data_IF_748722792290
#
_entry.id   IF_748722792290
#
_cell.length_a   1.000
_cell.length_b   1.000
_cell.length_c   1.000
_cell.angle_alpha   90.00
_cell.angle_beta   90.00
_cell.angle_gamma   90.00
#
_symmetry.space_group_name_H-M   'P 1'
#
loop_
_entity.id
_entity.type
_entity.pdbx_description
1 polymer ?
#
# COMPACT_ATOMS: atom_id res chain seq x y z
N UNK A 1 2.79 15.17 -34.17
CA UNK A 1 4.13 14.48 -34.27
C UNK A 1 3.63 13.29 -33.99
N UNK A 2 4.80 12.31 -34.51
CA UNK A 2 4.70 10.86 -34.25
C UNK A 2 5.39 10.23 -32.72
N UNK A 3 4.91 9.92 -31.97
CA UNK A 3 5.07 9.60 -30.52
C UNK A 3 6.00 8.34 -30.80
N UNK A 4 7.27 7.38 -30.37
CA UNK A 4 7.33 6.34 -30.15
C UNK A 4 7.67 6.05 -28.47
N UNK A 5 7.11 4.25 -28.15
CA UNK A 5 7.61 4.29 -27.22
C UNK A 5 8.31 3.01 -27.40
N UNK A 6 9.40 2.76 -26.04
CA UNK A 6 10.67 1.98 -26.08
C UNK A 6 10.34 1.12 -24.66
N UNK A 7 10.24 -0.43 -24.57
CA UNK A 7 9.95 -0.91 -23.66
C UNK A 7 11.17 -1.51 -23.26
N UNK A 8 11.64 -0.64 -22.34
CA UNK A 8 13.13 -0.77 -21.48
C UNK A 8 13.02 -1.60 -20.32
N UNK A 9 11.52 -2.75 -19.67
CA UNK A 9 11.37 -3.40 -18.97
C UNK A 9 12.46 -4.65 -18.35
N UNK A 10 12.37 -5.58 -17.67
CA UNK A 10 13.13 -7.07 -17.92
C UNK A 10 12.22 -7.03 -16.67
N UNK A 11 11.53 -9.14 -16.84
CA UNK A 11 11.33 -9.57 -16.08
C UNK A 11 11.41 -9.59 -14.95
N UNK A 12 11.31 -10.08 -13.82
CA UNK A 12 11.95 -10.51 -12.40
C UNK A 12 13.40 -9.32 -12.36
N UNK A 13 12.99 -8.27 -12.67
CA UNK A 13 14.67 -7.18 -12.28
C UNK A 13 13.85 -6.83 -10.58
N UNK A 14 14.98 -6.34 -9.97
CA UNK A 14 14.69 -5.55 -8.63
C UNK A 14 15.80 -4.09 -8.90
N UNK A 15 15.49 -3.28 -7.79
CA UNK A 15 15.79 -1.85 -8.79
C UNK A 15 17.64 -1.72 -8.53
N UNK A 16 18.23 -2.72 -7.60
CA UNK A 16 20.07 -2.74 -7.92
C UNK A 16 19.88 -2.94 -9.49
N UNK A 17 19.25 -4.41 -10.07
CA UNK A 17 19.32 -4.27 -11.27
C UNK A 17 19.71 -3.20 -12.27
N UNK A 18 18.27 -2.52 -12.22
CA UNK A 18 17.64 -1.46 -13.01
C UNK A 18 18.73 -0.94 -12.88
N UNK A 19 19.27 -0.24 -11.48
CA UNK A 19 20.14 0.81 -11.58
C UNK A 19 21.65 0.54 -12.25
N UNK A 20 21.58 -0.65 -12.22
CA UNK A 20 23.36 -0.81 -13.25
C UNK A 20 23.03 -1.10 -14.77
N UNK A 21 21.61 -1.63 -15.02
CA UNK A 21 21.16 -1.57 -16.38
C UNK A 21 20.23 -0.10 -17.22
N UNK A 22 20.70 1.04 -16.20
CA UNK A 22 19.78 2.26 -16.69
C UNK A 22 20.92 3.12 -18.05
N UNK A 23 22.08 2.86 -17.91
CA UNK A 23 23.10 3.91 -18.80
C UNK A 23 22.80 3.42 -19.71
N UNK A 24 22.72 2.18 -20.07
CA UNK A 24 22.83 1.17 -22.04
C UNK A 24 21.50 1.76 -22.40
N UNK A 25 20.35 1.56 -21.29
CA UNK A 25 18.81 2.44 -22.28
C UNK A 25 18.84 3.09 -22.47
N UNK A 26 19.19 4.23 -21.57
CA UNK A 26 19.22 5.88 -21.86
C UNK A 26 19.89 6.37 -23.16
N UNK A 27 21.41 5.59 -23.17
CA UNK A 27 22.19 5.97 -24.33
C UNK A 27 21.49 5.85 -25.85
N UNK A 28 20.15 5.00 -25.84
CA UNK A 28 19.79 5.26 -27.08
C UNK A 28 18.54 6.52 -27.47
N UNK A 29 18.52 7.11 -26.10
CA UNK A 29 18.24 8.59 -26.31
C UNK A 29 16.83 8.58 -26.21
N UNK A 30 15.89 9.72 -25.72
CA UNK A 30 14.32 9.55 -25.56
C UNK A 30 13.98 11.06 -24.42
N UNK A 31 13.25 11.57 -24.83
CA UNK A 31 12.21 12.48 -23.88
C UNK A 31 11.82 12.51 -22.47
N UNK A 32 11.23 11.46 -22.05
CA UNK A 32 10.62 10.99 -20.98
C UNK A 32 11.20 9.59 -20.77
N UNK A 33 11.12 9.22 -19.60
CA UNK A 33 11.18 8.29 -18.61
C UNK A 33 10.27 7.86 -17.88
N UNK A 34 9.23 6.86 -18.10
CA UNK A 34 8.20 6.25 -17.46
C UNK A 34 9.18 5.38 -16.29
N UNK A 35 9.18 5.49 -14.78
CA UNK A 35 9.94 4.52 -13.82
C UNK A 35 9.20 4.24 -12.88
N UNK A 36 8.64 2.46 -13.51
CA UNK A 36 7.87 1.52 -12.24
C UNK A 36 8.62 0.19 -12.46
N UNK A 37 9.14 0.40 -10.85
CA UNK A 37 9.95 -0.47 -10.09
C UNK A 37 9.97 -0.75 -8.96
N UNK A 38 10.17 -2.44 -8.29
CA UNK A 38 9.52 -2.32 -7.16
C UNK A 38 9.36 -3.51 -7.10
N UNK A 39 8.62 -4.56 -7.27
CA UNK A 39 7.40 -5.00 -7.34
C UNK A 39 8.37 -6.09 -6.38
N UNK A 40 9.52 -6.68 -7.35
CA UNK A 40 10.13 -7.49 -6.98
C UNK A 40 11.36 -7.65 -6.18
N UNK A 41 11.41 -6.20 -5.43
CA UNK A 41 12.32 -5.61 -4.41
C UNK A 41 11.46 -6.12 -2.95
N UNK A 42 10.03 -5.67 -3.35
CA UNK A 42 9.24 -6.10 -1.94
C UNK A 42 9.10 -7.86 -2.09
N UNK A 43 8.87 -8.40 -3.00
CA UNK A 43 9.21 -9.86 -3.11
C UNK A 43 10.26 -10.69 -2.72
N UNK A 44 11.35 -10.02 -2.19
CA UNK A 44 12.82 -10.67 -2.30
C UNK A 44 13.00 -9.95 -0.95
N UNK A 45 12.45 -8.96 -0.28
CA UNK A 45 12.68 -8.37 1.10
C UNK A 45 13.66 -7.31 1.05
N UNK A 46 14.33 -6.67 -0.05
CA UNK A 46 14.91 -5.54 -0.05
C UNK A 46 14.33 -4.70 1.16
N UNK A 47 15.06 -3.67 1.33
CA UNK A 47 14.67 -2.57 2.12
C UNK A 47 13.89 -1.36 1.23
N UNK A 48 12.47 -0.95 1.70
CA UNK A 48 11.82 0.29 1.24
C UNK A 48 13.26 1.61 0.59
N UNK A 49 13.82 1.59 2.00
CA UNK A 49 14.94 2.54 1.71
C UNK A 49 15.43 2.42 0.19
N UNK A 50 16.83 1.10 0.33
CA UNK A 50 17.40 0.79 -0.89
C UNK A 50 16.68 0.91 -2.18
N UNK A 51 15.52 0.31 -2.37
CA UNK A 51 14.48 0.77 -3.00
C UNK A 51 14.46 2.05 -3.75
N UNK A 52 13.79 2.97 -2.62
CA UNK A 52 13.51 4.69 -3.15
C UNK A 52 15.28 5.17 -3.26
N UNK A 53 16.09 4.69 -2.92
CA UNK A 53 17.52 4.96 -3.64
C UNK A 53 18.02 4.72 -4.61
N UNK A 54 17.12 3.53 -5.24
CA UNK A 54 17.75 3.17 -6.73
C UNK A 54 16.97 4.05 -7.59
N UNK A 55 15.85 4.19 -7.38
CA UNK A 55 14.71 4.83 -7.77
C UNK A 55 15.28 6.05 -8.08
N UNK A 56 15.56 7.08 -7.12
CA UNK A 56 16.36 8.00 -7.15
C UNK A 56 17.35 8.73 -7.67
N UNK A 57 18.55 7.59 -7.90
CA UNK A 57 19.62 7.32 -9.08
C UNK A 57 19.24 7.14 -10.03
N UNK A 58 18.34 6.24 -10.19
CA UNK A 58 17.91 6.12 -11.70
C UNK A 58 17.33 7.08 -12.57
N UNK A 59 16.78 7.89 -11.68
CA UNK A 59 15.92 9.29 -12.49
C UNK A 59 16.96 10.15 -12.25
N UNK A 60 17.88 10.35 -11.66
CA UNK A 60 19.10 11.26 -11.70
C UNK A 60 19.79 11.31 -12.94
N UNK A 61 20.00 9.85 -12.98
CA UNK A 61 20.85 9.40 -14.03
C UNK A 61 20.40 9.66 -15.47
N UNK A 62 18.76 9.39 -15.41
CA UNK A 62 17.88 9.71 -16.88
C UNK A 62 17.98 11.21 -17.39
N UNK A 63 17.63 12.17 -15.93
CA UNK A 63 17.70 13.86 -15.89
C UNK A 63 19.11 14.04 -16.58
N UNK A 64 20.09 13.97 -15.95
CA UNK A 64 21.81 14.02 -16.59
C UNK A 64 21.77 13.49 -17.51
N UNK A 65 20.91 13.23 -18.34
CA UNK A 65 21.30 12.82 -20.20
C UNK A 65 19.61 13.74 -20.96
N UNK A 66 19.48 14.39 -19.92
CA UNK A 66 18.00 15.08 -20.57
C UNK A 66 16.47 14.56 -20.38
N UNK A 67 16.23 13.46 -19.95
CA UNK A 67 15.01 12.74 -20.13
C UNK A 67 14.35 14.12 -19.19
N UNK A 68 12.58 13.89 -19.47
CA UNK A 68 11.53 14.18 -18.07
C UNK A 68 11.57 13.01 -17.53
N UNK A 69 11.32 12.73 -16.29
CA UNK A 69 11.44 11.72 -15.42
C UNK A 69 9.53 11.78 -14.56
N UNK A 70 9.02 10.46 -15.07
CA UNK A 70 7.41 10.26 -14.18
C UNK A 70 8.18 9.17 -13.42
N UNK A 71 7.65 8.97 -12.41
CA UNK A 71 7.41 8.06 -10.86
C UNK A 71 6.50 7.40 -11.43
N UNK A 72 6.35 5.65 -11.37
CA UNK A 72 5.13 5.62 -10.94
C UNK A 72 5.42 4.38 -9.59
N UNK A 73 3.65 4.48 -8.97
CA UNK A 73 3.99 3.74 -8.15
C UNK A 73 3.47 2.26 -8.36
N UNK A 74 4.05 0.84 -7.75
CA UNK A 74 4.21 -0.34 -8.29
C UNK A 74 2.36 -0.57 -8.15
N UNK A 75 1.76 -1.82 -8.79
CA UNK A 75 0.30 -2.13 -8.54
C UNK A 75 0.20 -2.49 -7.31
N UNK A 76 -1.24 -3.33 -6.75
CA UNK A 76 -1.34 -4.15 -5.72
C UNK A 76 -1.22 -5.48 -6.13
N UNK A 77 -0.36 -6.59 -5.09
CA UNK A 77 -0.54 -7.60 -5.49
C UNK A 77 -1.68 -8.41 -5.44
N UNK A 78 -1.83 -9.60 -5.74
CA UNK A 78 -2.87 -10.23 -6.10
C UNK A 78 -3.59 -10.89 -4.82
N UNK A 79 -4.29 -11.09 -3.96
CA UNK A 79 -4.22 -11.78 -2.35
C UNK A 79 -4.14 -13.03 -2.59
N UNK A 80 -3.79 -13.88 -3.17
CA UNK A 80 -3.18 -14.89 -3.35
C UNK A 80 -1.41 -15.01 -3.62
N UNK A 81 -0.95 -13.72 -3.91
CA UNK A 81 0.34 -13.87 -4.11
C UNK A 81 0.91 -14.47 -2.46
N UNK A 82 2.58 -14.79 -3.09
CA UNK A 82 2.65 -15.83 -2.06
C UNK A 82 3.98 -15.26 -0.80
N UNK A 83 3.97 -13.41 -1.35
CA UNK A 83 4.81 -12.46 -0.68
C UNK A 83 3.96 -11.05 -0.39
N UNK A 84 3.76 -10.97 0.49
CA UNK A 84 2.89 -9.58 1.07
C UNK A 84 1.01 -9.73 0.33
N UNK A 85 0.63 -10.69 0.48
CA UNK A 85 -0.74 -10.82 0.03
C UNK A 85 -1.63 -9.59 0.43
N UNK A 86 -1.37 -9.10 1.79
CA UNK A 86 -2.18 -7.84 2.13
C UNK A 86 -1.92 -6.39 1.89
N UNK A 87 -0.86 -6.57 0.71
CA UNK A 87 -0.08 -5.17 0.37
C UNK A 87 0.31 -3.91 1.71
N UNK A 88 0.67 -4.61 2.78
CA UNK A 88 1.14 -3.76 3.68
C UNK A 88 2.81 -3.29 3.16
N UNK A 89 3.41 -4.06 2.79
CA UNK A 89 4.82 -3.72 2.08
C UNK A 89 5.02 -2.89 0.80
N UNK A 90 4.19 -3.22 0.24
CA UNK A 90 3.45 -2.81 -1.60
C UNK A 90 2.98 -1.68 -1.21
N UNK A 91 1.81 -1.29 -0.11
CA UNK A 91 1.54 -0.11 -0.01
C UNK A 91 2.51 0.90 0.67
N UNK A 92 3.56 0.82 1.50
CA UNK A 92 4.52 1.16 2.15
C UNK A 92 5.73 1.43 0.68
N UNK A 93 5.64 0.90 0.00
CA UNK A 93 6.82 1.07 -1.28
C UNK A 93 5.96 2.10 -1.76
N UNK A 94 4.64 2.20 -1.88
CA UNK A 94 3.84 3.13 -2.82
C UNK A 94 3.97 4.59 -1.95
N UNK A 95 4.02 4.42 -1.07
CA UNK A 95 4.14 5.96 0.61
C UNK A 95 5.39 6.54 0.01
N UNK A 96 6.61 5.65 0.09
CA UNK A 96 8.00 5.83 -0.19
C UNK A 96 8.45 6.25 -1.65
N UNK A 97 7.87 5.95 -2.60
CA UNK A 97 7.66 6.74 -4.16
C UNK A 97 7.07 8.23 -4.26
N UNK A 98 5.84 8.02 -3.63
CA UNK A 98 4.66 9.43 -3.49
C UNK A 98 5.97 10.45 -3.30
N UNK A 99 6.59 10.17 -1.95
CA UNK A 99 7.18 11.20 -0.92
C UNK A 99 8.96 11.15 -1.79
N UNK A 100 9.15 10.38 -2.63
CA UNK A 100 10.19 10.45 -3.61
C UNK A 100 10.18 11.69 -4.35
N UNK A 101 8.92 11.31 -5.19
CA UNK A 101 8.67 12.34 -6.23
C UNK A 101 8.55 13.53 -5.72
N UNK A 102 7.37 13.57 -4.48
CA UNK A 102 7.16 14.81 -4.37
C UNK A 102 8.26 16.09 -3.43
N UNK A 103 9.35 15.54 -2.91
CA UNK A 103 10.33 15.85 -2.53
C UNK A 103 11.34 16.41 -3.20
N UNK A 104 11.27 15.76 -4.93
CA UNK A 104 11.86 15.77 -5.39
C UNK A 104 11.47 16.56 -7.05
N UNK A 105 10.13 16.63 -6.50
CA UNK A 105 9.59 17.94 -7.59
C UNK A 105 9.52 17.35 -8.74
N UNK A 106 9.39 15.85 -8.93
CA UNK A 106 8.91 15.09 -10.07
C UNK A 106 7.66 14.82 -9.85
N UNK A 107 7.04 14.48 -11.25
CA UNK A 107 5.93 13.82 -11.58
C UNK A 107 5.52 12.10 -11.21
N UNK A 108 4.44 12.17 -10.86
CA UNK A 108 3.82 10.75 -10.06
C UNK A 108 2.81 10.20 -10.81
N UNK A 109 2.83 8.89 -11.43
CA UNK A 109 1.70 8.45 -12.09
C UNK A 109 1.53 7.16 -10.89
N UNK A 110 0.11 7.17 -10.38
CA UNK A 110 0.03 6.68 -9.15
C UNK A 110 -0.75 4.85 -9.25
N UNK A 111 -0.62 3.97 -10.09
CA UNK A 111 -1.42 2.42 -10.06
C UNK A 111 -1.72 1.98 -8.89
N UNK A 112 -0.34 2.30 -7.97
CA UNK A 112 -1.78 2.10 -6.49
C UNK A 112 -2.41 2.22 -5.84
N UNK A 113 -2.73 3.48 -6.31
CA UNK A 113 -3.96 4.66 -5.57
C UNK A 113 -5.51 3.97 -6.83
N UNK A 114 -4.80 3.54 -8.29
CA UNK A 114 -6.22 4.08 -8.79
C UNK A 114 -6.46 2.38 -8.99
N UNK A 115 -5.41 1.55 -9.31
CA UNK A 115 -6.00 -0.24 -9.25
C UNK A 115 -6.55 -0.88 -7.18
N UNK A 116 -6.15 0.66 -6.33
CA UNK A 116 -6.29 0.04 -5.27
C UNK A 116 -8.05 0.46 -5.14
N UNK A 117 -8.31 1.33 -5.66
CA UNK A 117 -9.66 2.07 -5.47
C UNK A 117 -10.38 1.84 -6.73
N UNK A 118 -9.81 1.06 -7.75
CA UNK A 118 -11.15 0.18 -8.63
C UNK A 118 -11.80 -0.89 -8.29
N UNK A 119 -13.01 -0.91 -8.59
CA UNK A 119 -13.99 -2.05 -7.88
C UNK A 119 -13.72 -3.08 -8.69
N UNK A 120 -13.81 -4.04 -8.15
CA UNK A 120 -13.61 -5.89 -8.62
C UNK A 120 -12.30 -5.75 -9.10
N UNK A 121 -11.15 -4.91 -8.60
CA UNK A 121 -10.07 -4.48 -9.77
C UNK A 121 -9.01 -6.01 -9.88
N UNK A 122 -9.21 -7.00 -8.72
CA UNK A 122 -8.43 -8.21 -9.25
C UNK A 122 -9.24 -9.36 -10.10
N UNK A 123 -10.44 -9.43 -9.74
CA UNK A 123 -11.40 -9.90 -11.10
C UNK A 123 -11.51 -9.76 -12.63
N UNK A 124 -11.40 -8.19 -12.39
CA UNK A 124 -11.39 -7.81 -14.43
C UNK A 124 -10.52 -7.49 -14.31
N UNK A 125 -9.30 -7.03 -13.97
CA UNK A 125 -8.27 -6.34 -14.03
C UNK A 125 -6.59 -7.49 -14.25
N UNK A 126 -6.87 -8.55 -13.41
CA UNK A 126 -5.70 -9.18 -13.17
C UNK A 126 -5.83 -10.86 -14.07
N UNK A 127 -4.48 -11.42 -14.37
CA UNK A 127 -5.09 -13.06 -14.68
C UNK A 127 -4.98 -13.62 -13.56
N UNK A 128 -6.04 -14.40 -13.91
CA UNK A 128 -6.54 -15.52 -12.69
C UNK A 128 -5.43 -16.86 -13.18
N UNK A 129 -4.44 -16.80 -13.29
CA UNK A 129 -2.99 -17.71 -13.29
C UNK A 129 -2.53 -18.15 -11.99
N UNK A 130 -3.30 -19.63 -11.74
CA UNK A 130 -2.63 -20.22 -10.49
C UNK A 130 -1.12 -20.29 -10.44
N UNK A 131 -0.55 -20.28 -11.13
CA UNK A 131 0.75 -20.12 -11.55
C UNK A 131 1.36 -18.70 -11.38
N UNK A 132 0.91 -17.67 -11.59
CA UNK A 132 1.18 -16.59 -11.17
C UNK A 132 1.22 -16.70 -9.91
N UNK A 133 2.67 -16.15 -9.41
CA UNK A 133 2.57 -16.11 -7.66
C UNK A 133 2.67 -14.44 -6.85
N UNK A 134 2.70 -13.19 -7.92
CA UNK A 134 2.47 -11.97 -7.55
C UNK A 134 0.97 -11.61 -7.94
N UNK A 135 0.38 -11.66 -9.22
CA UNK A 135 -0.86 -11.30 -9.84
C UNK A 135 -0.18 -10.10 -10.65
N UNK A 136 0.23 -10.55 -12.23
CA UNK A 136 0.30 -9.78 -13.45
C UNK A 136 -1.19 -9.24 -13.59
N UNK A 137 -1.19 -7.65 -14.57
CA UNK A 137 -2.12 -7.45 -14.97
C UNK A 137 -2.76 -8.07 -15.88
N UNK A 138 -4.07 -8.36 -16.55
CA UNK A 138 -4.80 -9.20 -17.92
C UNK A 138 -4.26 -8.13 -18.83
N UNK A 139 -4.85 -8.12 -20.02
CA UNK A 139 -4.99 -6.70 -21.09
C UNK A 139 -5.71 -5.89 -20.37
N UNK A 140 -7.01 -5.83 -19.91
CA UNK A 140 -7.60 -4.67 -19.70
C UNK A 140 -6.65 -4.08 -18.48
N UNK A 141 -6.14 -4.81 -17.14
CA UNK A 141 -5.09 -4.50 -16.94
C UNK A 141 -4.19 -3.20 -16.96
N UNK A 142 -3.39 -3.67 -18.38
CA UNK A 142 -2.48 -3.05 -19.00
C UNK A 142 -3.67 -1.77 -19.42
N UNK A 143 -4.46 -1.67 -19.91
CA UNK A 143 -5.31 -0.59 -20.75
C UNK A 143 -5.71 -0.06 -19.78
N UNK A 144 -5.80 -0.37 -18.65
CA UNK A 144 -6.20 0.71 -17.11
C UNK A 144 -4.88 1.31 -16.81
N UNK A 145 -3.44 0.75 -16.73
CA UNK A 145 -2.55 1.39 -16.58
C UNK A 145 -1.83 2.34 -17.42
N UNK A 146 -1.88 2.03 -19.00
CA UNK A 146 -1.38 2.73 -19.58
C UNK A 146 -2.58 4.19 -19.65
N UNK A 147 -3.91 4.13 -19.50
CA UNK A 147 -4.34 5.12 -18.52
C UNK A 147 -4.09 6.33 -18.06
N UNK A 148 -3.57 5.87 -17.18
CA UNK A 148 -3.18 6.35 -16.00
C UNK A 148 -2.00 7.28 -16.36
N UNK A 149 -0.96 6.70 -16.95
CA UNK A 149 0.46 7.58 -17.14
C UNK A 149 -0.41 8.39 -18.55
N UNK A 150 -1.15 8.29 -19.24
CA UNK A 150 -2.00 9.08 -20.66
C UNK A 150 -2.35 10.03 -19.42
N UNK A 151 -3.34 10.15 -18.93
CA UNK A 151 -3.98 11.06 -18.27
C UNK A 151 -3.12 12.40 -17.72
N UNK A 152 -2.31 11.33 -16.67
CA UNK A 152 -0.98 12.09 -16.29
C UNK A 152 -0.53 13.15 -17.24
N UNK A 153 -0.14 12.34 -18.00
CA UNK A 153 0.71 13.26 -19.83
C UNK A 153 0.27 14.13 -20.08
N UNK A 154 -0.81 14.30 -20.21
CA UNK A 154 -2.51 15.19 -20.81
C UNK A 154 -2.43 16.46 -19.88
N UNK A 155 -2.18 16.13 -18.11
CA UNK A 155 -2.21 17.34 -17.27
C UNK A 155 -3.31 16.74 -16.79
N UNK A 156 -4.13 15.93 -16.81
CA UNK A 156 -5.45 15.87 -16.31
C UNK A 156 -5.30 14.88 -15.00
N UNK A 157 -6.11 15.79 -13.81
CA UNK A 157 -6.02 14.96 -12.63
C UNK A 157 -7.23 14.23 -12.59
N UNK A 158 -6.81 13.02 -12.02
CA UNK A 158 -8.20 12.20 -11.45
C UNK A 158 -7.20 11.26 -10.82
N UNK A 159 -6.38 11.72 -9.86
CA UNK A 159 -6.24 10.63 -8.77
C UNK A 159 -6.53 11.57 -6.96
N UNK A 160 -6.85 11.21 -6.82
CA UNK A 160 -7.36 11.90 -4.58
C UNK A 160 -6.02 12.47 -4.29
N UNK A 161 -5.73 13.30 -3.47
CA UNK A 161 -4.71 13.34 -2.20
C UNK A 161 -4.47 12.40 -2.00
N UNK A 162 -3.60 11.64 -1.87
CA UNK A 162 -2.63 10.28 -1.65
C UNK A 162 -1.78 10.39 -0.37
N UNK A 163 -1.92 9.44 0.25
CA UNK A 163 -0.84 9.55 1.55
C UNK A 163 0.62 9.25 1.26
N UNK A 164 1.63 10.13 1.48
CA UNK A 164 2.99 9.56 1.37
C UNK A 164 2.96 8.87 2.67
N UNK A 165 4.34 9.06 3.72
CA UNK A 165 4.85 8.31 4.59
C UNK A 165 3.60 8.41 6.09
N UNK A 166 3.33 7.39 6.18
CA UNK A 166 2.51 7.41 7.81
C UNK A 166 3.87 7.09 8.58
N UNK A 167 2.61 7.38 9.91
CA UNK A 167 3.81 6.51 10.91
C UNK A 167 2.64 6.43 12.43
N UNK A 168 2.25 6.04 12.90
CA UNK A 168 2.68 4.23 13.06
C UNK A 168 2.29 3.77 10.95
N UNK A 169 3.02 2.81 10.66
CA UNK A 169 2.75 2.19 9.52
C UNK A 169 1.44 1.48 9.83
N UNK A 170 0.84 0.84 8.34
CA UNK A 170 -0.08 0.33 8.41
C UNK A 170 0.58 -1.01 8.79
N UNK A 171 -0.10 -2.08 9.42
CA UNK A 171 0.53 -3.22 10.09
C UNK A 171 1.17 -3.46 11.16
N UNK A 172 1.39 -2.13 11.41
CA UNK A 172 2.59 -1.66 12.54
C UNK A 172 1.92 -2.52 13.93
N UNK A 173 2.64 -3.09 14.91
CA UNK A 173 2.06 -3.80 16.26
C UNK A 173 3.44 -3.52 17.18
N UNK A 174 2.95 -3.31 18.44
CA UNK A 174 3.61 -3.04 19.61
C UNK A 174 4.00 -1.65 19.48
N UNK A 175 3.06 -1.53 19.12
CA UNK A 175 3.40 0.98 19.04
C UNK A 175 3.22 1.15 20.80
N UNK A 176 3.80 2.00 20.97
CA UNK A 176 3.31 2.94 22.35
C UNK A 176 2.15 3.62 22.07
N UNK A 177 1.19 3.54 23.50
CA UNK A 177 0.24 3.50 23.57
C UNK A 177 0.11 5.23 23.67
N UNK A 178 1.20 6.11 23.58
CA UNK A 178 1.36 7.81 23.41
C UNK A 178 2.35 8.05 22.29
N UNK A 179 2.11 7.29 21.17
CA UNK A 179 2.93 7.13 20.12
C UNK A 179 2.63 8.38 19.20
N UNK A 180 2.81 9.82 19.28
CA UNK A 180 2.53 10.34 17.58
C UNK A 180 1.86 9.95 16.41
N UNK A 181 1.22 10.41 15.66
CA UNK A 181 0.40 9.79 14.34
C UNK A 181 1.02 10.53 13.43
N UNK A 182 1.94 10.65 12.54
CA UNK A 182 1.81 11.33 11.43
C UNK A 182 1.56 10.92 10.22
N UNK A 183 0.86 11.88 9.10
CA UNK A 183 0.60 11.38 7.86
C UNK A 183 1.24 12.45 7.10
N UNK A 184 1.96 11.87 5.58
CA UNK A 184 2.22 12.41 5.19
C UNK A 184 1.14 12.91 3.66
N UNK A 185 0.46 14.04 3.28
CA UNK A 185 -0.67 13.79 2.14
C UNK A 185 -0.08 14.58 1.46
N UNK A 186 -0.16 14.16 -0.10
CA UNK A 186 0.52 14.81 -1.42
C UNK A 186 -0.75 14.87 -2.43
N UNK A 187 -0.73 16.16 -2.94
CA UNK A 187 -1.15 16.06 -4.24
C UNK A 187 -0.51 16.84 -5.28
N UNK A 188 -0.33 15.70 -6.34
CA UNK A 188 0.41 15.85 -7.86
C UNK A 188 -0.64 16.68 -8.83
N UNK A 189 -1.80 16.87 -8.72
CA UNK A 189 -2.58 17.88 -9.37
C UNK A 189 -2.95 19.04 -9.20
N UNK A 190 -4.37 18.96 -9.18
CA UNK A 190 -4.58 20.87 -9.19
C UNK A 190 -4.93 21.22 -7.26
N UNK A 191 -4.42 20.45 -6.90
CA UNK A 191 -4.15 20.53 -5.66
C UNK A 191 -5.01 20.65 -3.83
N UNK A 192 -4.85 19.82 -2.81
CA UNK A 192 -5.32 19.46 -1.51
C UNK A 192 -6.03 20.71 -1.01
N UNK A 193 -7.26 20.25 -0.89
CA UNK A 193 -8.24 21.17 -0.14
C UNK A 193 -7.87 21.13 1.31
N UNK A 194 -6.88 21.64 1.94
CA UNK A 194 -6.18 21.58 3.57
C UNK A 194 -7.17 21.74 4.39
N UNK A 195 -8.26 22.48 3.92
CA UNK A 195 -9.55 22.67 4.96
C UNK A 195 -10.35 21.90 4.97
N UNK A 196 -10.47 20.95 3.96
CA UNK A 196 -11.30 19.72 3.87
C UNK A 196 -10.86 18.48 4.54
N UNK A 197 -9.83 18.58 4.82
CA UNK A 197 -9.13 17.84 5.28
C UNK A 197 -9.17 17.37 6.63
N UNK A 198 -9.75 15.72 7.04
CA UNK A 198 -9.98 15.10 8.55
C UNK A 198 -9.03 13.95 8.67
N UNK A 199 -8.55 13.49 10.43
CA UNK A 199 -8.39 12.32 10.57
C UNK A 199 -9.08 11.77 11.62
N UNK A 200 -9.52 10.70 11.60
CA UNK A 200 -10.00 9.82 12.35
C UNK A 200 -9.57 8.73 12.92
N UNK A 201 -9.67 8.55 14.27
CA UNK A 201 -8.88 7.16 14.88
C UNK A 201 -10.40 6.51 15.63
N UNK A 202 -10.37 5.22 15.06
CA UNK A 202 -11.81 4.10 15.34
C UNK A 202 -13.47 4.95 15.01
N UNK A 203 -12.80 5.91 14.18
CA UNK A 203 -14.22 6.54 13.60
C UNK A 203 -14.97 8.20 14.04
N UNK A 204 -13.79 8.19 15.34
CA UNK A 204 -13.61 9.40 16.09
C UNK A 204 -12.98 10.84 15.32
N UNK A 205 -13.76 11.64 15.27
CA UNK A 205 -12.44 12.99 14.75
C UNK A 205 -11.51 13.40 15.94
N UNK A 206 -10.11 13.54 15.21
CA UNK A 206 -9.52 14.00 16.03
C UNK A 206 -8.65 15.52 15.31
N UNK A 207 -8.04 16.05 16.20
CA UNK A 207 -7.24 17.48 15.86
C UNK A 207 -5.98 17.30 15.83
N UNK A 208 -5.20 17.10 14.27
CA UNK A 208 -3.87 16.95 14.31
C UNK A 208 -3.66 18.41 14.12
N UNK A 209 -2.59 18.61 14.69
CA UNK A 209 -1.87 20.03 13.81
C UNK A 209 -1.53 19.61 12.27
N UNK A 210 -2.23 20.54 11.51
CA UNK A 210 -1.95 20.35 9.85
C UNK A 210 -0.49 21.83 9.82
N UNK A 211 -0.05 21.29 9.01
CA UNK A 211 1.42 21.80 8.02
C UNK A 211 1.25 21.86 7.02
N UNK A 212 1.92 23.19 5.97
CA UNK A 212 2.45 22.29 4.79
C UNK A 212 1.76 23.43 3.61
N UNK A 213 1.05 22.90 2.70
CA UNK A 213 0.45 23.81 1.45
C UNK A 213 -0.52 22.59 0.91
N UNK A 214 -0.80 23.46 -0.10
CA UNK A 214 -1.94 22.25 -0.93
C UNK A 214 -1.26 21.36 -2.29
N UNK A 215 0.12 21.00 -2.25
CA UNK A 215 1.05 19.90 -2.49
C UNK A 215 1.54 19.00 -2.17
N UNK A 216 2.10 19.66 -0.69
CA UNK A 216 2.18 18.36 0.68
C UNK A 216 1.38 19.29 1.90
N UNK A 217 0.68 18.64 2.74
CA UNK A 217 0.52 19.06 4.13
C UNK A 217 0.78 17.55 4.61
N UNK A 218 1.73 18.06 6.28
CA UNK A 218 1.89 16.78 7.15
C UNK A 218 0.89 17.12 8.12
N UNK A 219 -0.37 16.08 8.09
CA UNK A 219 -0.57 15.77 9.62
C UNK A 219 0.00 15.41 10.77
N UNK A 220 -0.09 16.28 11.68
CA UNK A 220 0.70 15.57 13.23
C UNK A 220 -0.18 15.54 14.43
N UNK A 221 -0.65 14.57 14.95
CA UNK A 221 -1.64 13.99 16.17
C UNK A 221 -0.70 13.14 17.12
N UNK A 222 -0.44 13.61 18.72
CA UNK A 222 -0.19 13.37 19.80
C UNK A 222 -1.16 13.09 20.25
N UNK A 223 -1.60 12.07 20.74
CA UNK A 223 -2.94 11.59 21.63
C UNK A 223 -3.11 12.35 22.89
N UNK A 224 -4.30 12.64 23.68
CA UNK A 224 -4.02 13.58 25.19
C UNK A 224 -4.19 12.68 26.01
N UNK A 225 -4.56 11.21 25.90
CA UNK A 225 -4.62 10.19 26.51
C UNK A 225 -4.20 8.84 25.77
N UNK A 226 -3.25 8.10 26.85
CA UNK A 226 -2.81 6.47 25.90
C UNK A 226 -4.00 6.20 25.14
N UNK A 227 -3.62 5.45 23.84
CA UNK A 227 -4.29 4.74 23.07
C UNK A 227 -4.45 3.11 23.65
N UNK A 228 -5.36 2.40 23.61
CA UNK A 228 -5.36 0.82 23.12
C UNK A 228 -6.29 0.49 23.00
N UNK A 229 -6.13 -1.22 22.33
CA UNK A 229 -6.44 -1.83 21.51
C UNK A 229 -5.59 -1.58 19.83
N UNK A 230 -6.70 -1.92 18.74
CA UNK A 230 -6.48 -1.37 17.15
C UNK A 230 -7.23 -0.22 17.05
N UNK A 231 -5.91 0.42 16.78
CA UNK A 231 -6.68 1.59 16.15
C UNK A 231 -6.57 1.68 14.42
N UNK A 232 -7.81 1.84 13.53
CA UNK A 232 -8.03 2.41 12.64
C UNK A 232 -7.55 3.87 12.17
N UNK A 233 -6.68 4.11 11.29
CA UNK A 233 -6.58 5.69 11.38
C UNK A 233 -7.87 6.45 9.65
N UNK A 234 -8.71 6.82 9.55
CA UNK A 234 -9.51 7.40 8.58
C UNK A 234 -9.00 8.10 8.27
N UNK A 235 -8.28 8.48 6.49
CA UNK A 235 -8.27 9.81 6.41
C UNK A 235 -9.51 10.55 5.55
N UNK A 236 -9.59 11.58 5.58
CA UNK A 236 -11.40 12.03 4.76
C UNK A 236 -10.07 13.42 4.16
N UNK A 237 -10.34 13.44 2.53
CA UNK A 237 -9.81 14.78 2.14
C UNK A 237 -10.53 14.72 0.73
N UNK A 238 -10.02 15.98 0.01
CA UNK A 238 -10.56 15.95 -1.28
C UNK A 238 -9.46 16.98 -2.12
N UNK A 239 -9.36 17.35 -3.33
CA UNK A 239 -8.34 17.91 -4.23
C UNK A 239 -9.39 19.52 -4.98
N UNK A 240 -8.65 20.33 -5.33
CA UNK A 240 -9.59 21.19 -6.35
C UNK A 240 -9.76 20.74 -7.74
N UNK A 241 -9.66 19.27 -8.17
CA UNK A 241 -10.10 19.48 -9.20
C UNK A 241 -11.82 19.53 -9.64
N UNK A 242 -12.16 19.35 -10.82
CA UNK A 242 -13.54 19.79 -11.15
C UNK A 242 -14.01 18.28 -12.10
N UNK A 243 -15.03 17.72 -11.27
CA UNK A 243 -15.38 17.57 -9.71
C UNK A 243 -14.42 17.17 -9.03
N UNK A 244 -14.06 17.42 -7.82
CA UNK A 244 -13.37 17.34 -6.63
C UNK A 244 -12.76 15.58 -6.44
N UNK A 245 -11.81 15.13 -6.72
CA UNK A 245 -11.07 13.59 -6.55
C UNK A 245 -11.21 13.33 -4.67
N UNK A 246 -11.75 12.54 -4.19
CA UNK A 246 -12.11 12.37 -2.83
C UNK A 246 -11.46 11.14 -2.40
N UNK A 247 -10.43 11.01 -1.12
CA UNK A 247 -10.34 10.02 0.01
C UNK A 247 -11.07 10.19 0.97
N UNK A 248 -11.76 8.75 1.11
CA UNK A 248 -12.71 8.52 2.46
C UNK A 248 -12.17 6.89 2.75
N UNK A 249 -12.00 6.84 3.61
CA UNK A 249 -11.06 5.33 4.05
C UNK A 249 -9.92 4.73 5.07
N UNK A 250 -9.77 4.12 5.33
CA UNK A 250 -8.35 3.89 6.61
C UNK A 250 -7.37 3.45 6.16
N UNK A 251 -6.16 4.59 5.98
CA UNK A 251 -5.17 4.05 5.70
C UNK A 251 -3.99 3.59 6.40
N UNK A 252 -4.28 3.42 7.75
CA UNK A 252 -3.51 2.98 8.84
C UNK A 252 -4.37 1.98 9.65
N UNK A 253 -4.16 0.93 10.24
CA UNK A 253 -4.12 0.28 11.03
C UNK A 253 -3.44 -0.51 11.98
N UNK A 254 -3.39 -0.09 13.02
CA UNK A 254 -2.19 -0.54 13.95
C UNK A 254 -2.42 -1.19 15.36
N UNK A 255 -1.24 -2.25 16.09
CA UNK A 255 -1.39 -2.43 17.26
C UNK A 255 -0.67 -2.07 18.27
N UNK A 256 -1.67 -1.71 20.01
CA UNK A 256 -0.76 -1.11 20.64
C UNK A 256 -0.52 -1.82 21.61
N UNK A 257 0.82 -1.86 22.28
CA UNK A 257 1.48 -2.13 22.96
C UNK A 257 0.97 -2.74 23.88
N UNK A 258 0.33 -4.41 24.36
CA UNK A 258 -0.24 -5.09 25.39
C UNK A 258 -1.85 -5.22 25.09
N UNK A 259 -2.26 -5.20 23.96
CA UNK A 259 -3.54 -5.20 23.67
C UNK A 259 -3.74 -6.65 23.75
N UNK A 260 -4.34 -7.30 24.19
CA UNK A 260 -5.10 -8.64 24.57
C UNK A 260 -6.02 -9.06 23.56
N UNK A 261 -5.79 -10.16 22.76
CA UNK A 261 -6.77 -10.67 21.64
C UNK A 261 -7.57 -11.84 22.53
N UNK A 262 -8.96 -11.85 21.70
CA UNK A 262 -9.89 -13.06 21.91
C UNK A 262 -9.23 -14.39 21.68
N UNK A 263 -9.11 -15.66 22.11
CA UNK A 263 -8.83 -16.68 21.45
C UNK A 263 -9.93 -16.82 20.15
N UNK A 264 -9.57 -16.98 18.99
CA UNK A 264 -10.08 -17.12 17.38
C UNK A 264 -9.92 -15.63 16.74
N UNK A 265 -9.72 -14.46 17.31
CA UNK A 265 -9.52 -13.75 16.49
C UNK A 265 -7.97 -13.84 16.02
N UNK A 266 -8.13 -14.17 15.01
CA UNK A 266 -6.83 -14.81 13.86
C UNK A 266 -6.04 -13.22 13.34
N UNK A 267 -7.03 -12.80 12.58
CA UNK A 267 -6.06 -11.24 12.23
C UNK A 267 -6.23 -9.87 12.69
N UNK A 268 -6.37 -10.14 13.76
CA UNK A 268 -6.32 -9.25 15.33
C UNK A 268 -6.71 -7.89 15.32
N UNK A 269 -7.79 -7.52 14.34
CA UNK A 269 -8.94 -6.86 14.19
C UNK A 269 -9.60 -6.35 15.35
N UNK A 270 -9.65 -7.36 16.65
CA UNK A 270 -10.17 -6.99 18.02
C UNK A 270 -11.53 -7.68 17.87
N UNK A 271 -11.89 -8.35 16.81
CA UNK A 271 -13.25 -9.27 16.45
C UNK A 271 -13.05 -10.63 16.31
N UNK A 272 -14.39 -11.31 16.71
CA UNK A 272 -13.97 -12.79 16.02
C UNK A 272 -15.13 -12.71 15.60
N UNK A 273 -14.69 -12.87 14.12
CA UNK A 273 -15.57 -12.62 13.18
C UNK A 273 -15.78 -13.80 11.71
N UNK A 274 -16.32 -13.12 10.96
CA UNK A 274 -16.06 -14.39 9.48
C UNK A 274 -14.81 -14.33 8.83
N UNK A 275 -14.00 -13.15 9.16
CA UNK A 275 -12.91 -12.94 8.62
C UNK A 275 -11.84 -13.83 9.27
N UNK A 276 -12.28 -13.80 10.80
CA UNK A 276 -11.29 -15.05 11.17
C UNK A 276 -11.43 -16.34 10.65
N UNK A 277 -12.97 -16.85 10.70
CA UNK A 277 -13.65 -17.98 10.47
C UNK A 277 -13.01 -18.06 8.97
N UNK A 278 -12.67 -17.62 7.87
CA UNK A 278 -12.25 -17.53 6.81
C UNK A 278 -10.62 -17.74 6.89
N UNK A 279 -9.82 -17.54 7.40
CA UNK A 279 -8.42 -17.75 7.81
C UNK A 279 -8.55 -18.66 8.92
N UNK A 280 -9.47 -19.34 9.57
CA UNK A 280 -9.34 -20.43 10.29
C UNK A 280 -9.47 -21.86 9.16
N UNK A 281 -10.33 -21.55 8.08
CA UNK A 281 -11.00 -22.69 7.55
C UNK A 281 -9.46 -22.70 6.65
N UNK A 282 -8.35 -21.97 5.93
CA UNK A 282 -7.57 -22.53 5.27
C UNK A 282 -6.14 -22.95 6.31
N UNK A 283 -6.24 -23.44 7.21
CA UNK A 283 -5.72 -24.31 7.97
C UNK A 283 -6.64 -25.66 8.72
N UNK A 284 -7.74 -25.50 8.43
CA UNK A 284 -8.02 -26.74 9.49
C UNK A 284 -8.30 -28.18 8.86
N UNK A 285 -8.12 -28.62 9.53
CA UNK A 285 -7.89 -30.56 9.36
C UNK A 285 -6.27 -30.54 9.62
N UNK A 286 -5.68 -29.17 9.52
CA UNK A 286 -3.72 -29.79 9.62
C UNK A 286 -3.25 -30.19 11.28
N UNK A 287 -2.45 -30.78 11.08
CA UNK A 287 -1.26 -31.28 12.08
C UNK A 287 0.09 -30.20 12.05
N UNK A 288 1.05 -30.09 12.97
CA UNK A 288 2.21 -29.58 13.06
C UNK A 288 2.77 -29.68 12.17
N UNK A 289 3.87 -29.17 11.59
CA UNK A 289 4.62 -29.54 10.57
C UNK A 289 3.84 -29.66 8.81
N UNK A 290 2.70 -29.80 8.80
CA UNK A 290 2.08 -29.16 7.59
C UNK A 290 2.71 -27.91 6.99
N UNK A 291 2.29 -27.58 5.42
CA UNK A 291 2.44 -26.21 5.30
C UNK A 291 1.12 -25.29 5.90
N UNK A 292 -0.09 -25.65 5.49
CA UNK A 292 -0.91 -24.89 6.16
C UNK A 292 -1.25 -24.88 7.65
N UNK A 293 -0.69 -25.62 8.26
CA UNK A 293 -0.67 -25.63 10.11
C UNK A 293 -0.19 -23.94 10.39
N UNK A 294 -1.29 -23.24 10.94
CA UNK A 294 -1.18 -22.02 11.52
C UNK A 294 -1.38 -22.28 13.10
N UNK A 295 0.24 -22.01 13.81
CA UNK A 295 -0.03 -22.00 15.60
C UNK A 295 -0.68 -21.21 15.80
N UNK A 296 -1.16 -20.04 15.16
CA UNK A 296 -2.33 -19.02 15.52
C UNK A 296 -3.88 -19.74 15.64
N UNK A 297 -3.98 -20.93 15.16
CA UNK A 297 -5.10 -21.41 14.99
C UNK A 297 -5.55 -22.96 15.64
N UNK A 298 -4.35 -23.41 16.53
CA UNK A 298 -4.43 -24.49 17.32
C UNK A 298 -4.41 -23.80 18.11
N UNK A 299 -5.46 -23.63 18.98
CA UNK A 299 -6.08 -22.94 19.78
C UNK A 299 -6.03 -23.46 21.15
N UNK A 300 -6.55 -24.73 21.39
CA UNK A 300 -5.95 -25.95 22.43
C UNK A 300 -4.73 -26.53 22.31
N UNK A 301 -3.74 -25.73 22.18
CA UNK A 301 -2.07 -26.57 21.49
C UNK A 301 -1.81 -28.12 21.50
N UNK A 302 -2.88 -28.52 20.86
CA UNK A 302 -2.80 -30.14 20.72
C UNK A 302 -2.20 -30.72 19.68
N UNK A 303 -1.45 -29.79 18.64
CA UNK A 303 -0.79 -29.86 17.43
C UNK A 303 -1.70 -30.24 16.47
N UNK A 304 -2.71 -30.12 16.39
CA UNK A 304 -3.82 -30.20 15.49
C UNK A 304 -5.23 -29.11 15.28
N UNK A 305 -5.66 -28.64 14.28
CA UNK A 305 -6.59 -27.62 14.17
C UNK A 305 -7.61 -28.32 13.46
N UNK A 306 -8.66 -28.37 14.66
CA UNK A 306 -9.64 -29.71 14.59
C UNK A 306 -11.22 -28.56 14.75
N UNK A 307 -11.72 -29.55 14.94
CA UNK A 307 -13.19 -29.45 15.54
C UNK A 307 -13.08 -28.97 16.80
N UNK A 308 -11.73 -29.32 17.74
CA UNK A 308 -11.44 -28.43 18.82
C UNK A 308 -11.31 -27.45 19.23
N UNK A 309 -10.66 -26.97 17.99
CA UNK A 309 -10.23 -25.33 17.79
C UNK A 309 -11.53 -24.68 17.14
N UNK A 310 -12.23 -25.13 16.55
CA UNK A 310 -13.36 -24.58 15.81
C UNK A 310 -14.55 -24.23 17.08
N UNK A 311 -14.83 -25.18 17.85
CA UNK A 311 -15.62 -24.94 19.06
C UNK A 311 -14.81 -23.62 19.67
N UNK A 312 -13.60 -23.31 20.18
CA UNK A 312 -13.01 -22.47 20.59
C UNK A 312 -13.13 -20.73 20.49
N UNK A 313 -13.15 -20.99 18.80
CA UNK A 313 -13.38 -19.56 18.01
C UNK A 313 -15.01 -19.75 17.79
N UNK A 314 -15.77 -20.34 17.72
CA UNK A 314 -17.75 -20.59 17.74
C UNK A 314 -17.76 -19.85 19.35
N UNK A 315 -16.90 -20.09 19.85
CA UNK A 315 -17.38 -19.83 21.48
C UNK A 315 -17.54 -18.41 22.29
N UNK A 316 -16.20 -17.69 21.21
CA UNK A 316 -16.15 -16.09 20.86
C UNK A 316 -16.38 -15.20 19.64
N UNK A 317 -17.64 -16.06 18.79
CA UNK A 317 -17.65 -15.73 17.59
C UNK A 317 -18.63 -14.82 17.74
N UNK A 318 -18.50 -13.13 16.94
CA UNK A 318 -19.40 -12.17 17.80
C UNK A 318 -18.87 -10.93 18.92
N UNK A 319 -17.91 -11.94 19.29
CA UNK A 319 -17.27 -10.66 20.74
C UNK A 319 -15.64 -9.98 19.98
N UNK A 320 -15.77 -9.35 20.68
CA UNK A 320 -14.89 -7.82 20.73
C UNK A 320 -13.96 -7.86 21.82
N UNK A 321 -12.64 -7.59 21.93
CA UNK A 321 -11.51 -7.47 22.40
C UNK A 321 -11.55 -6.20 23.90
N UNK A 322 -12.48 -5.27 22.82
CA UNK A 322 -12.14 -3.58 23.50
C UNK A 322 -13.49 -2.72 23.01
#
# INVERSE_FOLDING_TARGET
>A
ETVTVVNGGLGGEETPEGLTRIDPLLAEGGDVLLLMEGTNDVGRGLSLETTRFNLGEMARKAEAQGFAVVFATTIPRFPSARKDPENLATQQLAQEIRDLAGTTRRRLADPFEVFGTTTNVFRDYYDDDPGDRVGHPNSDGYDLLAGIFFDLLRGEDTVPPVPGRLTPNNGATQVGAGSTLTVDLWDFGEGLDVNSTRLLLNGELVAPAITGNSQMTRLIYTPPSPLAGVIEVTLQSQDFASPPNEVDRVISTFVIRGTQFLQGDLDQDGRVDGADLVAFARAFGSTRGQGRYLLAADFNDDRRIDGDDLAILASNFGESAF
#
